data_IF_967385993545
#
_entry.id   IF_967385993545
#
_cell.length_a   1.000
_cell.length_b   1.000
_cell.length_c   1.000
_cell.angle_alpha   90.00
_cell.angle_beta   90.00
_cell.angle_gamma   90.00
#
_symmetry.space_group_name_H-M   'P 1'
#
loop_
_entity.id
_entity.type
_entity.pdbx_description
1 polymer ?
#
# COMPACT_ATOMS: atom_id res chain seq x y z
N UNK A 1 -19.15 -12.44 22.68
CA UNK A 1 -18.51 -11.17 23.53
C UNK A 1 -19.42 -9.90 22.75
N UNK A 2 -20.26 -9.21 23.86
CA UNK A 2 -21.03 -7.84 23.51
C UNK A 2 -20.25 -7.03 23.02
N UNK A 3 -20.53 -6.35 21.76
CA UNK A 3 -19.78 -4.96 21.39
C UNK A 3 -20.01 -3.24 22.89
N UNK A 4 -19.37 -2.68 23.04
CA UNK A 4 -19.97 -1.70 23.42
C UNK A 4 -21.03 -0.70 22.58
N UNK A 5 -21.87 -0.35 23.75
CA UNK A 5 -23.12 0.41 22.95
C UNK A 5 -22.26 1.27 21.85
N UNK A 6 -21.33 1.99 21.84
CA UNK A 6 -21.50 3.37 20.61
C UNK A 6 -20.53 2.66 19.75
N UNK A 7 -19.66 0.89 19.68
CA UNK A 7 -19.47 0.36 18.43
C UNK A 7 -20.53 0.33 17.53
N UNK A 8 -21.73 0.04 18.24
CA UNK A 8 -22.89 -0.54 17.04
C UNK A 8 -23.58 0.52 16.75
N UNK A 9 -23.61 2.14 16.90
CA UNK A 9 -24.34 3.09 16.15
C UNK A 9 -23.33 3.71 14.91
N UNK A 10 -21.79 3.50 15.02
CA UNK A 10 -20.94 3.37 13.82
C UNK A 10 -21.46 2.48 12.56
N UNK A 11 -21.77 1.28 13.35
CA UNK A 11 -21.91 0.46 12.10
C UNK A 11 -23.75 0.57 11.38
N UNK A 12 -24.40 1.54 12.00
CA UNK A 12 -25.63 1.78 10.80
C UNK A 12 -25.94 3.11 10.20
N UNK A 13 -24.60 3.81 10.13
CA UNK A 13 -24.59 4.91 9.65
C UNK A 13 -24.15 4.98 7.86
N UNK A 14 -23.77 3.65 7.42
CA UNK A 14 -23.47 3.95 6.39
C UNK A 14 -23.91 2.99 5.28
N UNK A 15 -25.76 2.92 5.51
CA UNK A 15 -26.21 1.53 4.94
C UNK A 15 -27.61 2.78 4.03
N UNK A 16 -26.88 4.46 4.08
CA UNK A 16 -27.98 5.33 3.14
C UNK A 16 -27.14 6.01 1.89
N UNK A 17 -27.87 5.32 0.81
CA UNK A 17 -27.83 5.98 -0.37
C UNK A 17 -27.28 5.06 -1.39
N UNK A 18 -27.80 4.39 -2.52
CA UNK A 18 -27.47 3.81 -3.89
C UNK A 18 -28.70 4.00 -4.38
N UNK A 19 -28.78 4.98 -5.55
CA UNK A 19 -29.97 5.23 -6.19
C UNK A 19 -29.54 6.10 -7.92
N UNK A 20 -28.27 5.71 -8.15
CA UNK A 20 -28.22 6.11 -9.39
C UNK A 20 -27.96 5.10 -10.93
N UNK A 21 -27.97 4.36 -11.99
CA UNK A 21 -27.40 3.47 -12.72
C UNK A 21 -26.67 3.94 -12.82
N UNK A 22 -24.97 2.88 -12.76
CA UNK A 22 -24.16 3.12 -13.16
C UNK A 22 -23.51 3.27 -14.39
N UNK A 23 -22.78 3.34 -15.39
CA UNK A 23 -22.59 3.02 -16.77
C UNK A 23 -21.76 1.86 -16.88
N UNK A 24 -22.19 0.80 -17.19
CA UNK A 24 -21.40 -0.37 -18.32
C UNK A 24 -20.25 -0.98 -17.83
N UNK A 25 -20.53 -1.33 -16.24
CA UNK A 25 -19.85 -2.43 -15.28
C UNK A 25 -19.88 -3.35 -16.44
N UNK A 26 -18.45 -3.97 -16.48
CA UNK A 26 -18.13 -5.46 -16.44
C UNK A 26 -18.88 -5.83 -15.31
N UNK A 27 -19.97 -6.99 -15.89
CA UNK A 27 -20.92 -7.90 -15.23
C UNK A 27 -19.98 -8.50 -13.75
N UNK A 28 -20.20 -8.22 -12.48
CA UNK A 28 -19.09 -9.27 -11.21
C UNK A 28 -18.18 -10.53 -11.46
N UNK A 29 -19.59 -11.11 -12.51
CA UNK A 29 -18.95 -12.60 -13.34
C UNK A 29 -17.76 -12.59 -14.14
N UNK A 30 -17.55 -11.09 -14.93
CA UNK A 30 -16.10 -10.81 -15.28
C UNK A 30 -15.04 -10.58 -14.59
N UNK A 31 -15.20 -10.07 -13.17
CA UNK A 31 -14.26 -9.64 -12.13
C UNK A 31 -13.47 -10.80 -11.92
N UNK A 32 -14.23 -11.88 -11.91
CA UNK A 32 -14.39 -12.72 -10.74
C UNK A 32 -14.07 -14.28 -12.19
N UNK A 33 -14.39 -14.06 -12.95
CA UNK A 33 -13.60 -14.72 -14.34
C UNK A 33 -12.29 -14.26 -13.95
N UNK A 34 -11.68 -13.13 -14.19
CA UNK A 34 -10.53 -12.19 -14.45
C UNK A 34 -9.74 -12.88 -13.58
N UNK A 35 -10.11 -12.74 -12.27
CA UNK A 35 -9.58 -13.84 -10.70
C UNK A 35 -9.30 -14.93 -10.80
N UNK A 36 -10.18 -15.95 -11.65
CA UNK A 36 -9.75 -17.51 -11.89
C UNK A 36 -9.07 -17.44 -13.19
N UNK A 37 -8.98 -16.90 -14.26
CA UNK A 37 -7.90 -16.90 -14.82
C UNK A 37 -6.60 -16.65 -15.18
N UNK A 38 -6.41 -15.63 -14.41
CA UNK A 38 -4.93 -14.70 -13.95
C UNK A 38 -4.51 -16.08 -13.39
N UNK A 39 -2.97 -16.23 -14.04
CA UNK A 39 -2.08 -17.14 -12.86
C UNK A 39 -2.01 -16.50 -11.53
N UNK A 40 -1.64 -17.57 -10.50
CA UNK A 40 -0.95 -17.35 -9.18
C UNK A 40 0.21 -16.73 -9.79
N UNK A 41 0.63 -15.81 -8.53
CA UNK A 41 2.27 -15.26 -8.48
C UNK A 41 2.63 -16.72 -8.74
N UNK A 42 2.49 -17.28 -7.76
CA UNK A 42 3.38 -18.67 -7.52
C UNK A 42 3.52 -19.16 -8.76
N UNK A 43 2.48 -19.24 -9.45
CA UNK A 43 2.78 -20.31 -11.35
C UNK A 43 3.07 -19.62 -12.01
N UNK A 44 3.99 -18.34 -12.07
CA UNK A 44 4.36 -17.27 -12.68
C UNK A 44 5.88 -17.92 -13.32
N UNK A 45 6.83 -17.57 -13.98
CA UNK A 45 8.34 -17.97 -14.43
C UNK A 45 9.18 -17.24 -13.18
N UNK A 46 9.71 -17.38 -12.88
CA UNK A 46 10.89 -16.52 -11.72
C UNK A 46 12.07 -15.86 -12.41
N UNK A 47 12.53 -15.27 -12.45
CA UNK A 47 13.36 -14.21 -13.20
C UNK A 47 14.95 -14.68 -12.08
N UNK A 48 15.87 -15.06 -12.81
CA UNK A 48 17.31 -15.34 -12.07
C UNK A 48 17.35 -13.50 -11.72
N UNK A 49 18.37 -13.29 -11.11
CA UNK A 49 18.83 -11.59 -10.92
C UNK A 49 19.63 -11.37 -11.78
N UNK A 50 20.15 -12.06 -12.56
CA UNK A 50 20.95 -11.61 -14.14
C UNK A 50 20.33 -10.85 -14.73
N UNK A 51 19.19 -11.94 -15.04
CA UNK A 51 18.10 -11.34 -15.91
C UNK A 51 16.94 -10.40 -15.50
N UNK A 52 17.10 -10.38 -14.45
CA UNK A 52 16.39 -9.07 -13.64
C UNK A 52 17.56 -7.73 -14.37
N UNK A 53 19.03 -8.05 -13.66
CA UNK A 53 19.77 -6.62 -13.95
C UNK A 53 20.14 -6.20 -15.32
N UNK A 54 19.88 -7.02 -16.29
CA UNK A 54 19.93 -7.10 -17.68
C UNK A 54 18.46 -6.17 -17.82
N UNK A 55 17.54 -6.56 -17.68
CA UNK A 55 16.05 -5.68 -17.84
C UNK A 55 16.37 -4.08 -17.02
N UNK A 56 16.34 -4.20 -15.88
CA UNK A 56 16.13 -3.27 -14.85
C UNK A 56 17.50 -2.16 -14.98
N UNK A 57 19.02 -2.62 -15.04
CA UNK A 57 20.21 -2.27 -15.02
C UNK A 57 20.44 -0.71 -15.96
N UNK A 58 19.35 -1.25 -17.18
CA UNK A 58 19.47 0.31 -18.19
C UNK A 58 18.63 0.88 -17.85
N UNK A 59 18.09 0.84 -16.81
CA UNK A 59 17.28 2.42 -16.30
C UNK A 59 18.37 3.31 -15.07
N UNK A 60 18.42 4.36 -15.66
CA UNK A 60 19.03 5.36 -14.25
C UNK A 60 18.62 4.49 -13.12
N UNK A 61 19.22 4.57 -12.09
CA UNK A 61 19.26 4.54 -10.39
C UNK A 61 18.30 5.74 -9.77
N UNK A 62 17.38 5.34 -9.09
CA UNK A 62 17.03 6.26 -8.13
C UNK A 62 17.72 6.77 -7.19
N UNK A 63 17.02 8.61 -7.34
CA UNK A 63 17.93 9.52 -6.81
C UNK A 63 17.63 9.19 -5.01
N UNK A 64 18.05 9.95 -4.16
CA UNK A 64 18.11 9.39 -2.88
C UNK A 64 16.38 10.56 -2.67
N UNK A 65 16.54 11.39 -3.50
CA UNK A 65 15.18 12.08 -2.99
C UNK A 65 13.79 11.54 -3.48
N UNK A 66 14.40 10.79 -4.63
CA UNK A 66 13.15 9.41 -5.15
C UNK A 66 12.87 8.52 -4.25
N UNK A 67 13.48 7.91 -3.73
CA UNK A 67 13.52 6.82 -2.52
C UNK A 67 12.76 7.64 -1.31
N UNK A 68 12.96 8.80 -0.85
CA UNK A 68 12.38 9.68 0.17
C UNK A 68 11.16 9.90 0.17
N UNK A 69 10.57 11.00 -1.69
CA UNK A 69 9.36 11.21 -1.68
C UNK A 69 8.56 9.69 -2.10
N UNK A 70 9.10 8.84 -2.72
CA UNK A 70 8.23 7.06 -2.43
C UNK A 70 7.94 7.29 -1.27
N UNK A 71 8.86 7.19 -0.18
CA UNK A 71 8.43 6.23 1.06
C UNK A 71 7.38 7.25 2.51
N UNK A 72 7.60 8.53 2.03
CA UNK A 72 6.37 9.64 2.36
C UNK A 72 4.92 9.39 1.50
N UNK A 73 5.06 9.06 0.24
CA UNK A 73 4.06 8.83 -0.85
C UNK A 73 3.41 7.39 -0.01
N UNK A 74 4.36 6.62 0.15
CA UNK A 74 3.69 5.55 0.31
C UNK A 74 3.11 5.40 1.87
N UNK A 75 3.55 5.76 2.66
CA UNK A 75 3.08 5.98 4.11
C UNK A 75 2.55 7.01 4.38
N UNK A 76 2.39 7.74 3.48
CA UNK A 76 0.79 8.73 3.68
C UNK A 76 -0.67 7.98 2.61
N UNK A 77 -0.50 6.38 2.57
CA UNK A 77 -1.75 6.61 1.57
C UNK A 77 -2.51 5.98 1.90
N UNK A 78 -4.16 6.16 2.15
CA UNK A 78 -5.12 6.14 3.58
C UNK A 78 -5.63 4.15 2.69
N UNK A 79 -5.34 3.68 1.59
CA UNK A 79 -5.80 2.30 0.72
C UNK A 79 -5.55 1.14 1.76
N UNK A 80 -4.44 1.16 2.18
CA UNK A 80 -3.51 0.07 2.60
C UNK A 80 -3.92 0.29 4.60
N UNK A 81 -3.25 1.39 4.88
CA UNK A 81 -2.90 1.01 6.38
C UNK A 81 -4.16 0.57 7.79
N UNK A 82 -5.26 0.94 7.56
CA UNK A 82 -6.63 0.36 7.97
C UNK A 82 -6.37 -1.45 7.88
N UNK A 83 -5.68 -1.68 7.34
CA UNK A 83 -5.81 -3.40 7.35
C UNK A 83 -4.77 -3.62 7.80
N UNK A 84 -3.62 -2.92 8.22
CA UNK A 84 -2.68 -3.27 8.96
C UNK A 84 -2.90 -3.87 10.33
N UNK A 85 -2.15 -4.34 10.96
CA UNK A 85 -1.69 -4.58 12.07
C UNK A 85 -1.19 -3.48 12.84
N UNK A 86 -1.94 -3.08 14.65
CA UNK A 86 -1.33 -1.59 14.40
C UNK A 86 0.08 -1.94 15.33
N UNK A 87 0.47 -3.22 15.84
CA UNK A 87 0.87 -3.88 16.53
C UNK A 87 2.16 -4.73 15.82
N UNK A 88 3.59 -5.45 16.05
CA UNK A 88 4.27 -5.90 15.41
C UNK A 88 3.73 -7.49 15.56
N UNK A 89 3.94 -8.46 14.49
CA UNK A 89 5.38 -8.16 13.38
C UNK A 89 5.17 -7.68 12.11
N UNK A 90 3.75 -6.89 11.53
CA UNK A 90 3.24 -6.35 10.61
C UNK A 90 3.46 -7.26 9.58
N UNK A 91 2.44 -6.58 8.47
CA UNK A 91 2.35 -7.50 7.11
C UNK A 91 3.83 -7.46 6.30
N UNK A 92 4.02 -7.77 5.18
CA UNK A 92 5.12 -7.57 4.53
C UNK A 92 4.44 -6.56 3.70
N UNK A 93 5.94 -5.79 2.84
CA UNK A 93 5.81 -4.58 1.84
C UNK A 93 6.87 -4.93 1.35
N UNK A 94 7.17 -5.46 -0.09
CA UNK A 94 8.00 -5.48 -0.83
C UNK A 94 8.22 -4.12 -1.83
N UNK A 95 9.38 -3.60 -1.94
CA UNK A 95 9.90 -2.79 -2.64
C UNK A 95 10.99 -3.18 -4.03
N UNK A 96 10.46 -2.37 -5.02
CA UNK A 96 11.11 -3.22 -5.81
C UNK A 96 11.45 -2.46 -7.54
N UNK A 97 12.44 -2.48 -8.62
CA UNK A 97 12.45 -1.62 -9.87
C UNK A 97 11.41 -2.11 -10.65
N UNK A 98 10.59 -1.16 -11.23
CA UNK A 98 9.67 -1.47 -12.28
C UNK A 98 9.73 -0.88 -13.83
N UNK A 99 10.81 -1.41 -14.89
CA UNK A 99 10.21 -0.12 -15.92
C UNK A 99 8.80 0.10 -16.50
N UNK A 100 7.36 -0.52 -15.87
CA UNK A 100 6.18 0.09 -16.29
C UNK A 100 5.71 0.31 -15.10
N UNK A 101 6.66 0.96 -13.90
CA UNK A 101 6.37 2.26 -13.31
C UNK A 101 5.51 3.52 -13.74
N UNK A 102 4.51 3.47 -13.13
CA UNK A 102 3.54 4.77 -13.48
C UNK A 102 3.17 4.68 -14.35
N UNK A 103 2.75 3.38 -15.34
CA UNK A 103 1.43 3.25 -16.11
C UNK A 103 0.58 2.26 -15.85
N UNK A 104 -0.15 2.53 -16.32
CA UNK A 104 -2.02 2.09 -15.69
C UNK A 104 -1.75 0.30 -16.57
N UNK A 105 -1.88 -0.73 -16.37
CA UNK A 105 -1.99 -2.43 -16.05
C UNK A 105 -3.51 -2.01 -17.01
N UNK A 106 -3.67 -2.38 -17.93
CA UNK A 106 -4.99 -3.19 -18.76
C UNK A 106 -4.86 -4.35 -18.88
N UNK A 107 -5.53 -5.46 -18.07
CA UNK A 107 -5.67 -6.81 -18.41
C UNK A 107 -7.33 -7.41 -19.00
N UNK A 108 -6.70 -7.74 -20.49
CA UNK A 108 -7.70 -8.10 -21.42
C UNK A 108 -8.80 -9.60 -20.51
N UNK A 109 -9.37 -9.98 -21.35
CA UNK A 109 -10.06 -11.11 -21.45
C UNK A 109 -9.80 -12.39 -21.61
N UNK A 110 -7.85 -12.84 -21.95
CA UNK A 110 -7.18 -13.65 -22.15
C UNK A 110 -5.91 -13.75 -21.00
N UNK A 111 -6.26 -12.23 -20.10
CA UNK A 111 -5.18 -12.13 -19.02
C UNK A 111 -3.80 -11.32 -19.88
N UNK A 112 -3.82 -11.32 -20.92
CA UNK A 112 -2.80 -10.37 -21.26
C UNK A 112 -2.46 -8.94 -20.80
N UNK A 113 -1.74 -8.31 -20.94
CA UNK A 113 -1.12 -6.83 -19.91
C UNK A 113 -0.82 -6.18 -21.26
N UNK A 114 -1.37 -4.84 -21.17
CA UNK A 114 -1.20 -3.96 -22.06
C UNK A 114 -0.66 -2.47 -20.88
N UNK A 115 0.82 -1.75 -21.49
CA UNK A 115 0.34 -1.09 -20.48
C UNK A 115 0.64 0.27 -21.24
N UNK A 116 -0.52 1.43 -20.48
CA UNK A 116 -0.67 2.76 -21.02
C UNK A 116 0.17 3.93 -20.35
N UNK A 117 0.27 4.42 -21.04
CA UNK A 117 1.04 5.64 -20.33
C UNK A 117 -0.49 6.58 -19.62
N UNK A 118 -0.10 7.28 -18.76
CA UNK A 118 -1.00 8.59 -18.19
C UNK A 118 -0.30 9.71 -18.33
N UNK A 119 -1.58 10.28 -19.43
CA UNK A 119 -1.22 11.62 -19.47
C UNK A 119 -2.61 12.74 -19.20
N UNK A 120 -2.28 13.43 -18.69
CA UNK A 120 -3.54 14.48 -18.76
C UNK A 120 -5.13 14.22 -19.53
N UNK A 121 -4.81 13.29 -20.22
CA UNK A 121 -6.33 13.04 -21.00
C UNK A 121 -6.50 11.56 -20.51
N UNK A 122 -5.64 11.10 -20.02
CA UNK A 122 -6.18 9.75 -19.15
C UNK A 122 -7.08 9.83 -17.88
N UNK A 123 -7.91 9.40 -17.84
CA UNK A 123 -9.38 9.22 -16.23
C UNK A 123 -8.13 9.40 -15.29
N UNK A 124 -8.72 10.28 -14.50
CA UNK A 124 -8.11 10.45 -12.93
C UNK A 124 -9.39 9.71 -12.12
N UNK A 125 -8.74 7.92 -12.09
CA UNK A 125 -9.65 7.22 -10.90
C UNK A 125 -9.19 6.94 -9.64
N UNK A 126 -8.59 7.83 -9.02
CA UNK A 126 -7.89 7.59 -7.28
C UNK A 126 -7.28 8.87 -7.09
N UNK A 127 -7.40 9.02 -5.80
CA UNK A 127 -6.89 10.29 -5.05
C UNK A 127 -5.04 10.43 -5.20
N UNK A 128 -4.56 9.20 -5.41
CA UNK A 128 -3.22 9.08 -5.67
C UNK A 128 -2.65 8.86 -7.27
N UNK A 129 -3.99 9.45 -8.38
CA UNK A 129 -3.16 9.27 -9.78
C UNK A 129 -2.43 10.60 -9.83
N UNK A 130 -1.70 10.17 -10.42
CA UNK A 130 -0.55 11.32 -11.78
C UNK A 130 -0.32 10.98 -13.33
N UNK A 131 0.18 11.65 -13.53
CA UNK A 131 1.01 11.27 -14.82
C UNK A 131 1.93 10.45 -14.92
N UNK A 132 2.37 9.60 -16.28
CA UNK A 132 3.47 9.25 -15.90
C UNK A 132 5.06 9.61 -15.93
N UNK A 133 4.84 10.89 -16.41
CA UNK A 133 5.95 11.70 -16.31
C UNK A 133 6.06 12.38 -15.43
N UNK A 134 5.13 13.05 -14.59
CA UNK A 134 5.42 13.06 -12.98
C UNK A 134 5.54 12.30 -11.69
N UNK A 135 4.74 10.56 -11.94
CA UNK A 135 5.43 9.53 -11.24
C UNK A 135 6.98 9.74 -11.56
N UNK A 136 7.75 9.12 -12.67
CA UNK A 136 9.06 8.58 -12.56
C UNK A 136 10.05 10.12 -12.51
N UNK A 137 9.14 11.54 -12.82
CA UNK A 137 9.85 12.31 -11.89
C UNK A 137 10.22 12.40 -10.76
N UNK A 138 9.27 11.71 -9.91
CA UNK A 138 9.05 12.02 -8.29
C UNK A 138 9.71 10.26 -7.87
N UNK A 139 9.63 9.18 -8.50
CA UNK A 139 9.99 8.51 -7.77
C UNK A 139 10.94 7.49 -8.66
N UNK A 140 11.22 7.78 -9.69
CA UNK A 140 11.92 6.90 -10.69
C UNK A 140 11.18 6.14 -11.22
N UNK A 141 11.74 4.59 -11.31
CA UNK A 141 11.37 3.20 -11.32
C UNK A 141 10.67 2.88 -9.90
N UNK A 142 10.83 2.77 -9.14
CA UNK A 142 10.53 2.68 -8.05
C UNK A 142 8.89 2.13 -7.52
N UNK A 143 8.99 0.73 -7.17
CA UNK A 143 7.43 0.31 -7.17
C UNK A 143 7.14 -0.43 -5.37
N UNK A 144 5.97 -0.30 -5.54
CA UNK A 144 5.93 -1.20 -3.61
C UNK A 144 4.65 -2.24 -4.10
N UNK A 145 4.85 -3.84 -3.36
CA UNK A 145 3.71 -4.62 -3.25
C UNK A 145 3.38 -4.63 -2.30
N UNK A 146 2.45 -4.77 -1.74
CA UNK A 146 1.46 -5.33 -0.71
C UNK A 146 0.42 -6.30 -0.64
N UNK A 147 -0.14 -7.29 -0.07
CA UNK A 147 -1.34 -7.90 -0.07
C UNK A 147 -2.52 -7.27 0.24
N UNK A 148 -1.77 -6.12 1.32
CA UNK A 148 -2.95 -5.14 2.18
C UNK A 148 -3.67 -4.19 1.67
N UNK A 149 -4.63 -3.93 1.65
CA UNK A 149 -5.68 -3.47 0.77
C UNK A 149 -6.83 -3.48 0.14
N UNK A 150 -7.69 -2.63 -0.50
CA UNK A 150 -8.90 -3.03 -1.59
C UNK A 150 -8.42 -3.05 -2.88
N UNK A 151 -8.21 -3.99 -3.69
CA UNK A 151 -8.25 -4.17 -5.67
C UNK A 151 -9.37 -3.94 -5.58
N UNK A 152 -8.88 -2.99 -6.98
CA UNK A 152 -10.27 -2.57 -7.79
C UNK A 152 -9.72 -2.91 -9.40
N UNK A 153 -10.47 -3.55 -9.70
CA UNK A 153 -10.79 -3.51 -11.24
C UNK A 153 -11.81 -2.84 -12.09
N UNK A 154 -11.37 -1.90 -12.92
CA UNK A 154 -12.31 -1.10 -13.56
C UNK A 154 -11.88 -1.19 -14.85
N UNK A 155 -13.52 -1.15 -15.83
CA UNK A 155 -13.55 -2.01 -16.99
C UNK A 155 -13.23 -0.19 -17.46
N UNK A 156 -12.04 -0.63 -18.62
CA UNK A 156 -11.74 0.47 -19.68
C UNK A 156 -11.43 0.02 -20.96
N UNK A 157 -11.85 1.14 -21.73
CA UNK A 157 -11.09 1.32 -23.47
C UNK A 157 -10.33 2.16 -23.35
N UNK A 158 -9.42 1.26 -24.50
CA UNK A 158 -8.36 2.98 -24.33
C UNK A 158 -7.87 2.94 -26.15
N UNK A 159 -7.25 3.77 -26.64
CA UNK A 159 -6.52 3.75 -28.07
C UNK A 159 -5.19 4.00 -28.03
N UNK A 160 -4.49 2.96 -28.42
CA UNK A 160 -3.36 2.92 -28.80
C UNK A 160 -2.47 3.97 -29.52
N UNK A 161 -0.99 3.83 -29.24
CA UNK A 161 -0.67 5.33 -30.38
C UNK A 161 -0.42 4.90 -32.31
N UNK A 162 -0.78 3.17 -32.07
CA UNK A 162 -1.14 2.17 -33.51
C UNK A 162 -2.40 2.46 -33.93
N UNK A 163 -3.16 2.65 -33.53
CA UNK A 163 -5.04 3.02 -33.42
C UNK A 163 -5.33 1.52 -33.08
N UNK A 164 -4.59 0.59 -32.59
CA UNK A 164 -5.51 -0.51 -32.07
C UNK A 164 -6.37 -0.19 -30.66
N UNK A 165 -7.49 -0.54 -30.48
CA UNK A 165 -8.37 -0.35 -29.13
C UNK A 165 -7.64 -1.49 -28.36
N UNK A 166 -7.65 -1.10 -27.59
CA UNK A 166 -7.69 -2.24 -26.24
C UNK A 166 -8.31 -2.21 -25.05
N UNK A 167 -9.45 -3.08 -24.64
CA UNK A 167 -10.30 -3.03 -24.19
C UNK A 167 -9.85 -4.60 -22.61
N UNK A 168 -10.33 -3.90 -21.30
CA UNK A 168 -9.95 -4.74 -20.57
C UNK A 168 -10.14 -4.43 -19.39
N UNK A 169 -9.70 -4.70 -17.88
CA UNK A 169 -9.54 -4.14 -16.91
C UNK A 169 -8.43 -3.36 -16.43
N UNK A 170 -8.25 -1.57 -15.86
CA UNK A 170 -7.42 -1.46 -15.39
C UNK A 170 -7.00 -2.13 -14.02
N UNK A 171 -6.22 -2.70 -13.21
CA UNK A 171 -5.65 -3.48 -12.72
C UNK A 171 -5.21 -2.50 -12.00
N UNK A 172 -4.87 -1.64 -10.07
CA UNK A 172 -4.09 -1.25 -9.72
C UNK A 172 -3.21 -1.95 -8.74
N UNK A 173 -2.33 -2.42 -9.33
CA UNK A 173 -1.34 -3.71 -9.12
C UNK A 173 -0.45 -3.94 -7.54
N UNK A 174 -0.85 -2.72 -6.31
CA UNK A 174 -0.20 -2.21 -5.60
C UNK A 174 0.37 -3.50 -4.65
N UNK A 175 -0.40 -4.87 -5.08
CA UNK A 175 -0.57 -6.40 -4.81
C UNK A 175 0.40 -7.12 -5.44
N UNK A 176 0.42 -7.11 -6.34
CA UNK A 176 1.36 -8.23 -7.12
C UNK A 176 2.74 -7.80 -7.71
N UNK A 177 3.11 -8.64 -7.23
CA UNK A 177 5.03 -8.62 -6.87
C UNK A 177 5.42 -9.24 -8.38
N UNK A 178 5.40 -8.52 -9.50
CA UNK A 178 5.99 -9.55 -10.82
C UNK A 178 6.35 -8.29 -11.27
N UNK A 179 6.97 -8.07 -12.81
CA UNK A 179 7.52 -7.77 -13.60
C UNK A 179 7.25 -8.19 -15.36
N UNK A 180 6.85 -7.03 -15.88
CA UNK A 180 6.95 -7.90 -17.41
C UNK A 180 7.77 -7.56 -18.37
N UNK A 181 8.84 -8.28 -18.63
CA UNK A 181 9.67 -8.54 -19.62
C UNK A 181 9.29 -7.61 -21.18
N UNK A 182 8.05 -8.26 -21.35
CA UNK A 182 7.48 -8.29 -22.60
C UNK A 182 5.67 -7.88 -21.99
N UNK A 183 4.63 -7.44 -23.22
CA UNK A 183 3.48 -7.65 -23.22
C UNK A 183 2.93 -8.61 -22.46
N UNK A 184 3.73 -9.84 -23.24
CA UNK A 184 2.91 -10.91 -23.73
C UNK A 184 3.41 -11.84 -22.01
N UNK A 185 4.57 -11.66 -21.21
CA UNK A 185 5.14 -12.59 -20.21
C UNK A 185 5.12 -11.64 -19.12
N UNK A 186 4.22 -12.36 -17.93
CA UNK A 186 4.65 -11.60 -16.28
C UNK A 186 5.82 -12.54 -15.80
N UNK A 187 6.18 -12.37 -14.80
CA UNK A 187 7.59 -13.14 -14.36
C UNK A 187 7.37 -12.56 -12.80
N UNK A 188 8.09 -13.88 -11.95
CA UNK A 188 8.14 -13.50 -10.78
C UNK A 188 9.46 -12.58 -10.10
N UNK A 189 10.10 -11.86 -9.34
CA UNK A 189 11.22 -11.27 -8.88
C UNK A 189 12.18 -12.35 -8.50
N UNK A 190 13.57 -12.25 -8.68
CA UNK A 190 14.05 -13.02 -8.20
C UNK A 190 14.38 -12.86 -6.81
N UNK A 191 14.41 -13.86 -6.09
CA UNK A 191 13.98 -14.30 -4.71
C UNK A 191 15.28 -13.40 -3.75
N UNK A 192 16.46 -12.88 -4.21
CA UNK A 192 17.30 -11.94 -4.18
C UNK A 192 16.74 -10.32 -3.68
N UNK A 193 15.76 -10.08 -4.79
CA UNK A 193 15.10 -8.89 -4.71
C UNK A 193 14.17 -9.03 -3.83
N UNK A 194 13.27 -10.00 -3.68
CA UNK A 194 12.37 -10.33 -2.96
C UNK A 194 12.71 -9.80 -1.35
N UNK A 195 14.12 -11.04 -0.89
CA UNK A 195 14.53 -10.66 0.29
C UNK A 195 14.98 -9.13 0.70
N UNK A 196 15.87 -8.69 -0.33
CA UNK A 196 16.35 -7.30 -0.09
C UNK A 196 14.88 -6.19 0.12
N UNK A 197 13.98 -6.33 -0.93
CA UNK A 197 13.51 -5.12 -0.89
C UNK A 197 12.11 -5.13 0.05
N UNK A 198 11.94 -6.55 0.89
CA UNK A 198 10.93 -6.44 1.57
C UNK A 198 11.06 -6.05 3.15
N UNK A 199 10.25 -5.62 3.36
CA UNK A 199 9.87 -4.95 5.19
C UNK A 199 8.73 -5.29 5.73
N UNK A 200 8.46 -5.21 6.95
CA UNK A 200 7.19 -5.52 7.54
C UNK A 200 6.66 -4.51 8.11
N UNK A 201 5.69 -3.76 7.55
CA UNK A 201 4.97 -2.84 8.14
C UNK A 201 3.77 -2.84 9.29
N UNK A 202 3.81 -2.38 10.17
CA UNK A 202 2.31 -2.08 11.16
C UNK A 202 1.65 -0.53 10.74
N UNK A 203 0.22 -0.80 11.13
CA UNK A 203 -0.48 0.29 10.86
C UNK A 203 -0.08 1.89 11.31
N UNK A 204 1.00 1.68 12.57
CA UNK A 204 1.05 2.87 13.22
C UNK A 204 2.12 3.35 11.88
N UNK A 205 2.72 3.04 11.01
CA UNK A 205 3.03 4.17 9.93
C UNK A 205 2.39 4.86 9.21
N UNK A 206 0.77 5.22 9.18
CA UNK A 206 0.44 5.80 8.92
C UNK A 206 -0.44 7.02 10.22
N UNK A 207 -0.67 8.37 9.99
CA UNK A 207 -0.61 9.67 11.21
C UNK A 207 -1.91 9.43 11.67
N UNK A 208 -2.82 8.44 10.66
CA UNK A 208 -4.28 8.11 11.22
C UNK A 208 -4.34 7.61 12.39
N UNK A 209 -3.54 6.91 12.79
CA UNK A 209 -3.07 5.67 13.76
C UNK A 209 -3.27 6.81 14.80
N UNK A 210 -2.74 7.85 14.83
CA UNK A 210 -2.84 8.95 16.52
C UNK A 210 -4.49 9.21 16.70
N UNK A 211 -5.43 8.86 16.24
CA UNK A 211 -6.58 8.91 16.18
C UNK A 211 -7.13 7.58 17.52
N UNK A 212 -8.01 7.52 18.67
CA UNK A 212 -7.57 6.35 19.48
C UNK A 212 -9.02 5.29 19.26
N UNK A 213 -9.36 5.26 18.06
CA UNK A 213 -10.74 4.39 17.36
C UNK A 213 -9.71 3.05 17.00
N UNK A 214 -8.34 3.39 16.10
CA UNK A 214 -7.87 1.77 15.91
C UNK A 214 -7.24 1.30 16.85
N UNK A 215 -7.47 1.95 18.33
CA UNK A 215 -6.51 1.63 19.57
C UNK A 215 -7.92 0.43 20.31
N UNK A 216 -8.82 0.85 19.95
CA UNK A 216 -9.84 0.44 21.09
C UNK A 216 -10.08 -1.27 21.61
N UNK A 217 -9.67 -1.89 20.60
CA UNK A 217 -9.57 -3.32 20.68
C UNK A 217 -8.67 -3.69 22.05
N UNK A 218 -7.31 -2.82 21.64
CA UNK A 218 -6.06 -2.62 22.66
C UNK A 218 -6.47 -2.52 23.76
N UNK A 219 -7.00 -1.58 24.00
CA UNK A 219 -7.37 -0.45 25.50
C UNK A 219 -7.79 -1.80 26.28
N UNK A 220 -7.89 -2.34 26.38
CA UNK A 220 -8.91 -3.77 27.29
C UNK A 220 -7.50 -5.20 27.55
N UNK A 221 -6.74 -5.20 26.83
CA UNK A 221 -5.84 -5.50 26.89
C UNK A 221 -4.48 -5.05 27.58
N UNK A 222 -3.29 -6.70 27.67
CA UNK A 222 -2.56 -5.55 29.02
C UNK A 222 -1.34 -5.70 28.05
N UNK A 223 -0.55 -4.18 28.33
CA UNK A 223 0.39 -3.95 27.24
C UNK A 223 1.69 -5.40 27.11
N UNK A 224 2.21 -5.93 28.34
CA UNK A 224 2.78 -6.67 28.35
C UNK A 224 2.86 -8.05 27.57
N UNK A 225 1.00 -8.47 27.16
CA UNK A 225 1.19 -9.24 25.96
C UNK A 225 1.45 -9.23 24.81
N UNK A 226 1.94 -7.70 24.42
CA UNK A 226 2.44 -7.54 22.83
C UNK A 226 3.72 -6.67 22.85
N UNK A 227 4.43 -7.20 21.88
CA UNK A 227 5.95 -6.63 21.50
C UNK A 227 5.66 -4.86 21.21
N UNK A 228 6.30 -4.60 21.24
CA UNK A 228 6.75 -2.77 20.93
C UNK A 228 8.38 -2.72 21.04
N UNK A 229 8.80 -2.16 19.56
CA UNK A 229 10.34 -1.99 19.32
C UNK A 229 11.03 -1.09 20.30
N UNK A 230 12.20 -2.19 20.88
CA UNK A 230 12.76 -1.19 21.90
C UNK A 230 13.43 -0.19 21.36
N UNK A 231 14.04 -0.19 20.62
CA UNK A 231 14.53 1.60 20.07
C UNK A 231 13.24 2.71 19.87
N UNK A 232 12.29 2.00 20.07
CA UNK A 232 10.94 3.15 20.22
C UNK A 232 10.36 3.26 21.42
N UNK A 233 10.97 2.58 22.28
CA UNK A 233 10.75 2.83 23.91
C UNK A 233 10.08 1.41 24.51
N UNK A 234 10.11 0.79 23.45
CA UNK A 234 10.07 -0.62 24.23
C UNK A 234 8.16 -0.73 24.59
N UNK A 235 8.06 -1.58 26.08
CA UNK A 235 6.65 -1.81 26.66
C UNK A 235 6.15 -0.47 27.03
N UNK A 236 7.35 0.41 27.82
CA UNK A 236 6.60 1.65 28.44
C UNK A 236 6.04 2.59 27.87
N UNK A 237 6.66 2.72 26.45
CA UNK A 237 6.26 3.58 25.18
C UNK A 237 4.35 3.12 24.98
N UNK A 238 4.31 1.70 24.72
CA UNK A 238 2.93 0.95 24.49
C UNK A 238 2.27 0.99 25.93
N UNK A 239 2.38 1.05 27.32
CA UNK A 239 1.78 0.92 28.21
C UNK A 239 0.94 2.55 27.95
N UNK A 240 2.04 3.76 27.62
CA UNK A 240 1.34 4.50 27.98
C UNK A 240 0.88 5.07 26.44
N UNK A 241 0.75 4.29 25.06
CA UNK A 241 0.06 4.83 24.27
C UNK A 241 -1.75 4.00 25.02
N UNK A 242 -1.61 2.88 25.57
CA UNK A 242 -2.52 2.05 25.31
C UNK A 242 -3.39 3.37 26.83
N UNK A 243 -2.76 3.35 28.22
CA UNK A 243 -2.91 3.96 28.67
C UNK A 243 -3.56 5.85 28.30
N UNK A 244 -2.90 6.32 27.50
CA UNK A 244 -3.67 7.81 26.84
C UNK A 244 -4.97 7.09 25.83
N UNK A 245 -5.09 5.85 25.35
CA UNK A 245 -6.55 5.34 24.20
C UNK A 245 -7.48 5.33 25.79
N UNK A 246 -7.26 4.79 26.66
CA UNK A 246 -8.09 4.27 27.72
C UNK A 246 -8.88 6.08 28.34
N UNK A 247 -7.87 6.77 28.78
CA UNK A 247 -8.03 8.28 29.21
C UNK A 247 -9.32 8.74 28.05
N UNK A 248 -8.91 8.65 26.69
CA UNK A 248 -9.71 9.39 26.06
C UNK A 248 -11.18 8.28 26.19
N UNK A 249 -11.08 7.37 26.21
CA UNK A 249 -12.02 6.35 25.66
C UNK A 249 -13.15 6.49 27.35
N UNK A 250 -13.09 6.83 28.33
CA UNK A 250 -13.51 7.07 29.40
C UNK A 250 -13.76 8.60 29.90
N UNK A 251 -12.96 9.45 28.96
CA UNK A 251 -13.97 10.86 28.93
C UNK A 251 -15.02 10.95 27.86
N UNK A 252 -15.03 10.02 27.13
CA UNK A 252 -16.37 9.99 25.86
C UNK A 252 -17.58 9.25 26.45
N UNK A 253 -16.88 8.29 27.72
CA UNK A 253 -18.15 7.64 27.60
C UNK A 253 -18.86 8.25 29.43
N UNK A 254 -18.19 9.18 29.87
CA UNK A 254 -18.09 10.15 30.73
C UNK A 254 -19.14 11.18 30.18
N UNK A 255 -19.39 12.00 28.93
CA UNK A 255 -19.64 12.84 28.39
C UNK A 255 -21.04 12.50 27.60
N UNK A 256 -22.12 12.86 27.72
CA UNK A 256 -23.38 12.40 27.22
C UNK A 256 -23.30 13.40 25.65
N UNK A 257 -22.64 14.32 25.81
CA UNK A 257 -22.36 15.11 24.14
C UNK A 257 -21.78 14.25 22.84
N UNK A 258 -22.48 14.79 21.92
CA UNK A 258 -21.74 14.75 20.56
C UNK A 258 -21.29 15.03 20.02
N UNK A 259 -20.44 15.89 20.69
CA UNK A 259 -19.22 16.91 20.23
C UNK A 259 -17.92 15.91 20.22
N UNK A 260 -18.20 15.37 21.87
CA UNK A 260 -16.97 14.68 22.53
C UNK A 260 -16.94 13.19 21.90
N UNK A 261 -17.81 12.11 21.32
CA UNK A 261 -18.21 11.40 20.31
C UNK A 261 -16.68 11.68 18.91
N UNK A 262 -17.20 13.12 18.37
CA UNK A 262 -15.98 13.70 17.56
C UNK A 262 -14.31 13.12 17.50
N UNK A 263 -14.48 13.41 19.30
CA UNK A 263 -12.78 13.30 19.78
C UNK A 263 -12.19 11.72 19.65
N UNK A 264 -13.07 11.12 19.42
CA UNK A 264 -12.81 9.64 18.85
C UNK A 264 -11.83 9.58 17.50
N UNK A 265 -12.65 11.02 16.36
CA UNK A 265 -11.96 10.74 14.85
C UNK A 265 -10.79 11.81 14.93
N UNK A 266 -10.91 12.35 15.92
CA UNK A 266 -9.44 13.40 16.11
C UNK A 266 -8.12 13.24 16.17
N UNK A 267 -6.95 13.46 15.83
CA UNK A 267 -5.63 12.81 15.74
C UNK A 267 -5.67 13.41 17.67
N UNK A 268 -4.66 12.34 17.99
CA UNK A 268 -4.24 12.92 19.49
C UNK A 268 -3.32 13.11 19.29
N UNK A 269 -2.61 14.98 20.08
CA UNK A 269 -1.20 15.14 19.80
C UNK A 269 -0.29 14.34 20.89
N UNK A 270 -1.06 13.90 21.79
CA UNK A 270 0.34 12.76 22.31
C UNK A 270 0.40 11.83 22.02
N UNK A 271 -0.98 11.04 21.33
CA UNK A 271 -0.69 9.83 20.44
C UNK A 271 0.20 10.17 18.87
N UNK A 272 -0.06 10.61 18.94
CA UNK A 272 1.17 11.37 17.77
C UNK A 272 2.28 11.52 18.06
N UNK A 273 2.61 12.30 18.93
CA UNK A 273 4.13 12.83 19.94
C UNK A 273 4.57 11.26 20.25
N UNK A 274 3.68 10.14 20.69
CA UNK A 274 4.58 9.16 21.20
C UNK A 274 4.08 8.08 20.05
N UNK A 275 3.87 7.82 19.04
CA UNK A 275 3.67 7.10 17.84
C UNK A 275 4.77 7.27 16.66
N UNK A 276 5.40 8.70 16.83
CA UNK A 276 6.04 9.47 16.21
C UNK A 276 7.56 8.63 15.66
N UNK A 277 8.19 8.23 16.96
CA UNK A 277 9.29 7.42 16.90
C UNK A 277 9.30 6.13 16.07
N UNK A 278 8.50 4.98 16.17
CA UNK A 278 7.91 4.07 15.10
C UNK A 278 8.02 4.20 13.90
N UNK A 279 7.01 5.42 13.48
CA UNK A 279 6.73 5.88 12.50
C UNK A 279 8.21 6.20 11.26
N UNK A 280 8.97 7.03 11.98
CA UNK A 280 10.51 7.29 11.52
C UNK A 280 10.98 6.39 10.63
N UNK A 281 11.09 5.22 12.25
CA UNK A 281 11.53 3.53 12.15
C UNK A 281 11.37 3.24 10.76
N UNK A 282 10.23 2.59 10.90
CA UNK A 282 9.44 2.01 9.61
C UNK A 282 10.00 2.54 8.22
N UNK A 283 9.93 4.48 8.17
CA UNK A 283 9.78 4.88 7.38
C UNK A 283 11.61 4.34 6.90
N UNK A 284 12.44 4.51 7.87
CA UNK A 284 14.18 4.05 7.99
C UNK A 284 14.37 3.03 7.23
N UNK A 285 13.52 1.88 7.81
CA UNK A 285 13.95 0.49 7.42
C UNK A 285 13.11 0.10 6.34
N UNK A 286 11.91 0.88 5.28
CA UNK A 286 11.27 1.10 3.79
C UNK A 286 12.58 1.67 3.20
N UNK A 287 13.57 2.89 3.33
CA UNK A 287 14.11 3.40 2.60
C UNK A 287 15.40 2.48 3.12
N UNK A 288 16.01 1.25 3.67
CA UNK A 288 17.05 1.00 3.52
C UNK A 288 16.83 -0.59 3.07
N UNK A 289 15.55 -0.91 2.86
CA UNK A 289 14.65 -2.07 1.78
C UNK A 289 15.19 -1.70 0.15
N UNK A 290 14.44 -0.38 0.40
CA UNK A 290 15.19 0.44 -1.20
C UNK A 290 16.47 0.37 -1.26
N UNK A 291 17.12 0.94 -0.79
CA UNK A 291 19.08 0.70 -0.86
C UNK A 291 19.15 -0.40 -1.14
N UNK A 292 19.17 -1.41 -0.43
CA UNK A 292 19.52 -2.90 -0.87
C UNK A 292 19.38 -3.38 -2.32
N UNK A 293 18.11 -3.03 -2.59
CA UNK A 293 17.81 -3.43 -3.95
C UNK A 293 18.30 -3.07 -5.03
N UNK A 294 18.55 -1.54 -4.78
CA UNK A 294 19.53 -0.73 -5.41
C UNK A 294 20.57 -0.73 -5.65
N UNK A 295 21.14 -1.23 -4.20
CA UNK A 295 22.59 -2.00 -4.43
C UNK A 295 22.82 -3.31 -5.21
N UNK A 296 21.69 -3.98 -5.01
CA UNK A 296 22.19 -5.54 -5.52
C UNK A 296 21.90 -5.37 -6.85
N UNK A 297 20.86 -4.23 -7.76
CA UNK A 297 21.07 -3.96 -8.92
C UNK A 297 22.33 -3.56 -9.69
N UNK A 298 22.66 -2.38 -9.07
CA UNK A 298 23.91 -1.46 -9.85
C UNK A 298 25.02 -1.57 -9.02
N UNK A 299 25.40 -2.35 -8.17
CA UNK A 299 26.69 -2.39 -7.38
C UNK A 299 27.93 -3.34 -8.48
N UNK A 300 27.06 -4.44 -9.12
CA UNK A 300 28.20 -5.33 -9.70
C UNK A 300 28.65 -5.17 -10.84
N UNK A 301 28.91 -3.82 -11.21
CA UNK A 301 29.32 -3.35 -13.04
C UNK A 301 30.60 -2.45 -12.73
N UNK A 302 31.04 -2.37 -11.20
CA UNK A 302 32.00 -1.32 -11.46
C UNK A 302 33.42 -1.76 -10.74
N UNK A 303 33.59 -3.16 -11.67
CA UNK A 303 34.70 -3.91 -11.57
C UNK A 303 34.97 -4.32 -12.16
N UNK A 304 34.81 -4.30 -14.15
CA UNK A 304 35.35 -5.29 -15.15
C UNK A 304 36.20 -3.63 -15.86
#
# INVERSE_FOLDING_TARGET
MRLPKWLRRLARSKEAGADEPRPGLLDDQFIRLLEKQLPTVADLPRLTLDEYRAFVGQLAPPSEDQIDTLVTFVSGAKSWYKHLPLLPPGVPFLFFIDPCAGLDRVVDQEGRATFLQRTDETPQFHYTWMTTDDYRSRYGHLVFACEAGTQFYVPVSAQLEDGREVRGSLANSSSRATVNLTEEREFQLPQEVVDAGTVRLTGVIHRQTSVPWPWASYVKEDAETFGWPEETGGAETLARIIERCRSIADEVERSDSADTQASLDEADEELERLLAPERERLRGEMKAAIRRVVDLVYSGESSA
#
